data_IF_917196720678
#
_entry.id   IF_917196720678
#
_cell.length_a   1.000
_cell.length_b   1.000
_cell.length_c   1.000
_cell.angle_alpha   90.00
_cell.angle_beta   90.00
_cell.angle_gamma   90.00
#
_symmetry.space_group_name_H-M   'P 1'
#
loop_
_entity.id
_entity.type
_entity.pdbx_description
1 polymer ?
#
# COMPACT_ATOMS: atom_id res chain seq x y z
N UNK A 1 0.36 -8.79 0.09
CA UNK A 1 1.88 -8.71 0.72
C UNK A 1 2.83 -8.68 0.00
N UNK A 2 3.38 -9.27 -1.07
CA UNK A 2 4.66 -9.38 -2.00
C UNK A 2 4.53 -7.88 -1.69
N UNK A 3 3.92 -6.60 -2.38
CA UNK A 3 3.73 -5.44 -2.10
C UNK A 3 4.15 -4.80 -1.25
N UNK A 4 3.96 -5.57 -0.38
CA UNK A 4 4.39 -4.79 0.90
C UNK A 4 5.77 -4.47 1.35
N UNK A 5 6.10 -6.47 1.50
CA UNK A 5 7.43 -6.62 1.47
C UNK A 5 8.64 -6.21 0.49
N UNK A 6 7.81 -5.95 -0.48
CA UNK A 6 8.57 -5.15 -1.71
C UNK A 6 9.16 -3.63 -1.30
N UNK A 7 7.94 -3.03 -0.72
CA UNK A 7 8.42 -1.28 -1.07
C UNK A 7 9.03 -1.13 1.04
N UNK A 8 9.15 -2.45 1.94
CA UNK A 8 9.63 -2.15 2.58
C UNK A 8 10.98 -2.69 3.00
N UNK A 9 11.23 -4.04 2.39
CA UNK A 9 12.35 -4.86 2.50
C UNK A 9 13.57 -4.93 1.97
N UNK A 10 12.84 -4.30 0.42
CA UNK A 10 13.83 -4.63 -0.61
C UNK A 10 14.74 -3.25 -0.03
N UNK A 11 15.98 -3.07 -0.46
CA UNK A 11 16.93 -2.03 -0.47
C UNK A 11 16.72 -0.45 -1.19
N UNK A 12 16.37 -1.33 -2.31
CA UNK A 12 16.44 -0.23 -3.47
C UNK A 12 15.21 0.47 -3.24
N UNK A 13 13.85 -0.38 -3.58
CA UNK A 13 12.67 -0.01 -3.60
C UNK A 13 12.14 0.83 -2.14
N UNK A 14 12.64 0.36 -1.03
CA UNK A 14 12.55 1.12 0.43
C UNK A 14 13.22 2.35 0.15
N UNK A 15 14.13 2.71 -0.15
CA UNK A 15 14.96 3.74 -0.21
C UNK A 15 14.69 4.62 -1.35
N UNK A 16 13.86 4.23 -2.59
CA UNK A 16 13.14 5.27 -3.51
C UNK A 16 12.03 5.49 -2.94
N UNK A 17 11.16 4.92 -2.30
CA UNK A 17 10.08 5.27 -1.75
C UNK A 17 10.38 6.53 -0.46
N UNK A 18 11.05 6.16 0.41
CA UNK A 18 11.73 7.18 0.94
C UNK A 18 12.28 8.42 1.09
N UNK A 19 12.76 8.48 -0.15
CA UNK A 19 13.58 9.54 -0.76
C UNK A 19 12.28 10.38 -1.84
N UNK A 20 11.11 9.83 -2.57
CA UNK A 20 9.93 10.43 -2.98
C UNK A 20 9.25 10.84 -1.99
N UNK A 21 9.08 10.26 -1.34
CA UNK A 21 8.30 10.75 0.09
C UNK A 21 8.81 12.11 0.66
N UNK A 22 10.31 12.07 0.65
CA UNK A 22 10.90 13.79 1.17
C UNK A 22 10.86 14.32 0.16
N UNK A 23 10.87 13.64 -1.12
CA UNK A 23 11.20 14.77 -2.10
C UNK A 23 10.22 15.40 -2.54
N UNK A 24 9.06 15.09 -2.42
CA UNK A 24 7.82 14.86 -3.75
C UNK A 24 7.48 16.50 -3.22
N UNK A 25 8.22 17.46 -2.71
CA UNK A 25 7.16 18.93 -2.57
C UNK A 25 8.46 19.66 -3.08
N UNK A 26 9.65 19.29 -3.37
CA UNK A 26 11.19 19.82 -4.03
C UNK A 26 10.62 20.43 -5.48
N UNK A 27 10.07 19.31 -6.36
CA UNK A 27 9.39 19.72 -7.85
C UNK A 27 8.09 19.38 -8.54
N UNK A 28 7.74 19.47 -9.29
CA UNK A 28 6.53 19.02 -10.03
C UNK A 28 6.70 17.53 -10.27
N UNK A 29 7.98 17.70 -11.29
CA UNK A 29 8.47 16.28 -11.64
C UNK A 29 8.49 14.98 -10.04
N UNK A 30 8.88 15.58 -9.14
CA UNK A 30 9.38 14.64 -8.09
C UNK A 30 7.79 14.40 -7.62
N UNK A 31 6.92 15.22 -7.22
CA UNK A 31 5.29 14.83 -7.09
C UNK A 31 4.80 14.50 -8.59
N UNK A 32 5.53 14.06 -9.08
CA UNK A 32 4.50 13.16 -10.13
C UNK A 32 4.24 11.64 -10.23
N UNK A 33 6.03 11.72 -9.56
CA UNK A 33 6.46 10.23 -9.50
C UNK A 33 6.01 9.67 -8.22
N UNK A 34 6.42 10.51 -6.80
CA UNK A 34 5.45 10.20 -5.92
C UNK A 34 3.89 9.24 -6.16
N UNK A 35 3.28 10.16 -6.77
CA UNK A 35 1.89 10.29 -7.23
C UNK A 35 1.89 8.51 -7.80
N UNK A 36 2.50 8.29 -9.06
CA UNK A 36 2.78 7.42 -9.77
C UNK A 36 2.77 6.28 -8.85
N UNK A 37 3.69 6.24 -8.23
CA UNK A 37 5.15 4.88 -7.94
C UNK A 37 4.15 4.52 -6.23
N UNK A 38 3.76 5.53 -5.60
CA UNK A 38 3.11 5.46 -4.50
C UNK A 38 1.62 5.98 -3.85
N UNK A 39 1.16 5.96 -5.08
CA UNK A 39 -0.55 6.55 -4.79
C UNK A 39 -1.12 5.94 -5.88
N UNK A 40 -1.28 6.74 -7.14
CA UNK A 40 -2.31 6.42 -7.82
C UNK A 40 -2.13 5.20 -8.68
N UNK A 41 -0.68 4.89 -9.48
CA UNK A 41 -0.04 3.64 -9.65
C UNK A 41 -0.62 2.73 -8.46
N UNK A 42 -0.23 2.10 -7.67
CA UNK A 42 -1.22 1.16 -6.67
C UNK A 42 -2.51 1.00 -6.32
N UNK A 43 -3.02 2.08 -6.17
CA UNK A 43 -4.65 2.05 -5.94
C UNK A 43 -5.01 1.78 -7.38
N UNK A 44 -4.58 1.99 -8.59
CA UNK A 44 -5.34 1.68 -9.90
C UNK A 44 -4.53 0.20 -10.01
N UNK A 45 -3.36 -0.44 -9.47
CA UNK A 45 -3.56 -1.56 -9.86
C UNK A 45 -4.53 -2.80 -9.12
N UNK A 46 -4.34 -2.50 -7.67
CA UNK A 46 -5.39 -3.10 -7.17
C UNK A 46 -6.98 -3.25 -6.83
N UNK A 47 -7.36 -1.68 -8.19
CA UNK A 47 -8.20 -1.71 -7.97
C UNK A 47 -8.53 -2.79 -9.15
N UNK A 48 -7.50 -3.03 -10.58
CA UNK A 48 -8.38 -3.98 -11.63
C UNK A 48 -7.95 -5.41 -10.85
N UNK A 49 -6.79 -5.65 -10.27
CA UNK A 49 -7.46 -6.52 -9.38
C UNK A 49 -8.52 -7.01 -8.75
N UNK A 50 -9.19 -6.26 -8.27
CA UNK A 50 -10.65 -6.54 -7.50
C UNK A 50 -11.54 -6.55 -8.22
N UNK A 51 -11.44 -5.96 -9.77
CA UNK A 51 -12.59 -6.13 -10.91
C UNK A 51 -12.52 -7.18 -11.31
N UNK A 52 -11.10 -7.79 -11.34
CA UNK A 52 -10.88 -9.20 -11.84
C UNK A 52 -11.40 -10.54 -10.83
N UNK A 53 -11.36 -10.07 -9.85
CA UNK A 53 -11.87 -10.95 -8.64
C UNK A 53 -13.69 -10.80 -8.62
N UNK A 54 -14.42 -9.49 -9.46
CA UNK A 54 -15.83 -9.11 -9.67
C UNK A 54 -16.26 -9.01 -8.13
N UNK A 55 -15.00 -8.19 -7.47
CA UNK A 55 -15.78 -7.52 -5.55
C UNK A 55 -16.75 -6.92 -6.31
N UNK A 56 -17.43 -6.18 -5.53
CA UNK A 56 -18.44 -4.98 -5.25
C UNK A 56 -17.53 -3.54 -5.00
N UNK A 57 -17.76 -2.86 -5.52
CA UNK A 57 -17.19 -1.68 -4.99
C UNK A 57 -15.97 -1.23 -5.21
N UNK A 58 -15.30 -1.97 -6.38
CA UNK A 58 -13.94 -2.38 -6.56
C UNK A 58 -12.97 -1.09 -6.29
N UNK A 59 -13.41 0.27 -6.51
CA UNK A 59 -12.40 1.18 -6.66
C UNK A 59 -12.47 1.69 -5.03
N UNK A 60 -13.35 1.84 -4.46
CA UNK A 60 -13.77 2.12 -3.40
C UNK A 60 -12.65 1.06 -2.35
N UNK A 61 -12.91 0.13 -2.48
CA UNK A 61 -12.16 -1.07 -1.85
C UNK A 61 -10.83 -1.35 -1.77
N UNK A 62 -10.56 -0.89 -2.91
CA UNK A 62 -8.93 -0.42 -3.46
C UNK A 62 -8.09 0.26 -2.51
N UNK A 63 -9.48 1.56 -2.70
CA UNK A 63 -8.62 2.55 -1.70
C UNK A 63 -8.41 2.43 -0.18
N UNK A 64 -9.42 1.94 0.50
CA UNK A 64 -9.01 1.56 1.22
C UNK A 64 -8.45 0.60 1.96
N UNK A 65 -8.18 -0.40 1.02
CA UNK A 65 -6.82 -1.32 1.35
C UNK A 65 -5.66 -0.85 0.92
N UNK A 66 -5.51 0.04 0.09
CA UNK A 66 -4.19 0.79 -0.34
C UNK A 66 -4.16 1.44 0.94
N UNK A 67 -4.91 2.47 1.14
CA UNK A 67 -4.72 3.35 2.30
C UNK A 67 -4.31 3.01 3.66
N UNK A 68 -4.52 1.29 3.67
CA UNK A 68 -4.29 0.45 4.91
C UNK A 68 -2.66 0.01 5.00
N UNK A 69 -2.34 -0.42 3.52
CA UNK A 69 -0.79 -0.50 3.33
C UNK A 69 0.33 0.64 3.57
N UNK A 70 -0.44 1.55 3.12
CA UNK A 70 0.38 2.97 2.73
C UNK A 70 0.37 3.72 4.49
N UNK A 71 -0.07 3.23 5.16
CA UNK A 71 -0.17 3.45 6.57
C UNK A 71 1.14 2.64 7.31
N UNK A 72 0.30 1.14 7.23
CA UNK A 72 1.88 0.30 7.68
C UNK A 72 3.18 0.98 7.17
N UNK A 73 3.20 1.63 5.74
CA UNK A 73 4.98 1.77 5.40
C UNK A 73 5.43 2.83 6.10
N UNK A 74 4.34 3.73 6.77
CA UNK A 74 5.11 4.97 7.67
C UNK A 74 5.53 3.91 9.30
N UNK A 75 4.47 3.27 9.50
CA UNK A 75 4.70 2.67 10.50
C UNK A 75 5.88 1.89 10.63
N UNK A 76 5.82 0.67 9.64
CA UNK A 76 7.40 0.29 9.53
C UNK A 76 8.71 0.75 9.37
N UNK A 77 8.49 1.93 8.89
CA UNK A 77 9.87 2.69 9.05
C UNK A 77 10.03 3.68 10.29
N UNK A 78 9.00 3.46 11.18
CA UNK A 78 9.18 4.30 12.76
C UNK A 78 9.54 3.03 13.50
N UNK A 79 9.05 2.25 13.20
CA UNK A 79 9.19 1.02 14.60
C UNK A 79 10.32 0.27 14.20
N UNK A 80 11.11 0.26 15.53
CA UNK A 80 12.21 -0.17 16.23
C UNK A 80 11.89 -1.70 15.28
N UNK A 81 11.22 -2.69 15.96
CA UNK A 81 10.91 -4.39 15.83
C UNK A 81 10.37 -4.23 14.59
N UNK A 82 11.18 -4.33 13.35
CA UNK A 82 10.41 -4.35 11.91
C UNK A 82 8.96 -5.56 12.14
N UNK A 83 9.99 -6.57 12.24
CA UNK A 83 9.13 -7.76 12.42
C UNK A 83 7.94 -7.81 13.21
N UNK A 84 7.67 -7.11 13.72
CA UNK A 84 6.35 -6.34 14.82
C UNK A 84 5.58 -5.67 14.12
N UNK A 85 5.96 -4.11 13.43
CA UNK A 85 5.67 -3.74 12.57
C UNK A 85 4.88 -4.37 11.29
N UNK A 86 5.59 -5.70 10.45
CA UNK A 86 5.10 -6.41 9.61
C UNK A 86 3.88 -7.48 9.92
N UNK A 87 4.27 -8.47 10.85
CA UNK A 87 2.80 -9.00 11.54
C UNK A 87 1.88 -8.20 12.08
N UNK A 88 1.86 -6.94 12.33
CA UNK A 88 0.77 -6.01 12.87
C UNK A 88 -0.39 -5.86 11.24
N UNK A 89 0.44 -5.61 9.94
CA UNK A 89 0.31 -5.32 8.96
C UNK A 89 -0.57 -6.76 8.52
N UNK A 90 0.02 -7.68 8.47
CA UNK A 90 -0.24 -8.95 7.87
C UNK A 90 -1.63 -9.58 8.90
N UNK A 91 -2.21 -9.21 10.50
CA UNK A 91 -3.18 -9.23 10.66
C UNK A 91 -4.20 -8.56 10.53
N UNK A 92 -3.86 -7.40 10.07
CA UNK A 92 -4.44 -6.05 9.48
C UNK A 92 -5.24 -6.68 7.99
N UNK A 93 -4.09 -6.89 7.80
CA UNK A 93 -4.57 -7.24 5.87
C UNK A 93 -5.51 -9.05 6.07
N UNK A 94 -5.40 -9.30 6.83
CA UNK A 94 -6.16 -10.49 7.15
C UNK A 94 -7.95 -10.14 7.32
N UNK A 95 -7.98 -8.98 8.44
CA UNK A 95 -8.95 -8.74 8.80
C UNK A 95 -9.60 -7.74 7.58
N UNK A 96 -9.21 -7.40 6.70
CA UNK A 96 -9.91 -6.43 5.29
C UNK A 96 -10.23 -7.82 4.48
N UNK A 97 -9.46 -8.53 4.25
CA UNK A 97 -10.09 -9.52 3.08
C UNK A 97 -11.34 -10.56 4.34
N UNK A 98 -11.32 -10.89 5.41
CA UNK A 98 -12.70 -11.48 5.63
C UNK A 98 -13.81 -10.26 5.79
N UNK A 99 -13.60 -9.32 6.30
CA UNK A 99 -14.74 -7.84 5.62
C UNK A 99 -14.75 -8.27 4.54
N UNK A 100 -14.26 -7.96 3.73
CA UNK A 100 -14.39 -7.76 2.26
C UNK A 100 -15.30 -8.83 1.67
N UNK A 101 -14.89 -10.33 2.33
CA UNK A 101 -15.79 -11.91 1.66
C UNK A 101 -17.13 -11.54 2.27
N UNK A 102 -17.36 -11.00 3.43
CA UNK A 102 -18.85 -11.22 3.83
C UNK A 102 -20.10 -10.47 2.84
N UNK A 103 -18.85 -9.24 2.06
CA UNK A 103 -20.33 -8.31 1.36
C UNK A 103 -19.70 -8.99 -0.09
N UNK A 104 -19.22 -10.00 -0.39
CA UNK A 104 -19.30 -10.73 -1.77
C UNK A 104 -20.41 -11.36 -2.13
N UNK A 105 -21.65 -11.45 -1.51
CA UNK A 105 -22.93 -12.50 -1.63
C UNK A 105 -23.62 -11.83 -2.50
#
# INVERSE_FOLDING_TARGET
KSMFEYWTEDDFASSFRKMLTIEQFRSEEMQNLYQQYLVSGPAEYVKELFKNMKMNHPEENAVKFYANMFFYYSLYDGEANKTKAKSQFEQMLDRIVEEMKKYEL
#
